data_IF_079435744032
#
_entry.id   IF_079435744032
#
_cell.length_a   1.000
_cell.length_b   1.000
_cell.length_c   1.000
_cell.angle_alpha   90.00
_cell.angle_beta   90.00
_cell.angle_gamma   90.00
#
_symmetry.space_group_name_H-M   'P 1'
#
loop_
_entity.id
_entity.type
_entity.pdbx_description
1 polymer ?
2 non-polymer ?
3 water ?
#
# COMPACT_ATOMS: atom_id res chain seq x y z
N UNK A 3 7.35 3.37 -30.23
CA UNK A 3 8.54 3.29 -29.34
C UNK A 3 8.14 2.53 -28.08
N UNK A 4 8.86 1.43 -27.78
CA UNK A 4 8.59 0.60 -26.59
C UNK A 4 8.72 1.37 -25.28
N UNK A 5 7.90 0.98 -24.31
CA UNK A 5 7.93 1.63 -23.01
C UNK A 5 9.00 1.06 -22.11
N UNK A 6 9.53 1.91 -21.23
CA UNK A 6 10.57 1.53 -20.29
C UNK A 6 9.98 0.63 -19.20
N UNK A 7 10.83 0.14 -18.31
CA UNK A 7 10.40 -0.71 -17.21
C UNK A 7 11.17 -0.29 -15.97
N UNK A 8 10.43 0.03 -14.92
CA UNK A 8 11.04 0.47 -13.67
C UNK A 8 10.86 -0.60 -12.62
N UNK A 9 11.94 -0.97 -11.96
CA UNK A 9 11.89 -1.99 -10.93
C UNK A 9 11.54 -1.37 -9.59
N UNK A 10 10.77 -2.11 -8.80
CA UNK A 10 10.37 -1.67 -7.47
C UNK A 10 11.59 -1.25 -6.65
N UNK A 11 12.66 -2.02 -6.80
CA UNK A 11 13.91 -1.76 -6.10
C UNK A 11 14.41 -0.34 -6.37
N UNK A 12 14.49 0.02 -7.65
CA UNK A 12 14.95 1.34 -8.07
C UNK A 12 14.18 2.46 -7.38
N UNK A 13 12.87 2.26 -7.23
CA UNK A 13 12.04 3.24 -6.57
C UNK A 13 12.40 3.31 -5.08
N UNK A 14 12.50 2.14 -4.46
CA UNK A 14 12.83 2.04 -3.03
C UNK A 14 14.19 2.67 -2.73
N UNK A 15 15.09 2.64 -3.72
CA UNK A 15 16.43 3.22 -3.59
C UNK A 15 16.34 4.64 -3.04
N UNK A 16 15.38 5.39 -3.55
CA UNK A 16 15.15 6.78 -3.17
C UNK A 16 15.02 6.99 -1.66
N UNK A 17 14.26 6.11 -1.01
CA UNK A 17 14.01 6.24 0.42
C UNK A 17 15.11 5.78 1.35
N UNK A 18 16.06 4.99 0.84
CA UNK A 18 17.17 4.49 1.65
C UNK A 18 17.83 5.55 2.52
N UNK A 19 18.38 6.57 1.89
CA UNK A 19 19.05 7.65 2.60
C UNK A 19 18.20 8.23 3.74
N UNK A 20 16.92 8.49 3.46
CA UNK A 20 16.01 9.04 4.46
C UNK A 20 15.85 8.09 5.64
N UNK A 21 15.40 6.87 5.33
CA UNK A 21 15.18 5.84 6.34
C UNK A 21 16.40 5.63 7.23
N UNK A 22 17.55 5.38 6.61
CA UNK A 22 18.79 5.16 7.33
C UNK A 22 19.01 6.22 8.41
N UNK A 23 19.13 7.47 7.99
CA UNK A 23 19.35 8.58 8.92
C UNK A 23 18.40 8.59 10.11
N UNK A 24 17.13 8.32 9.85
CA UNK A 24 16.13 8.29 10.93
C UNK A 24 16.49 7.20 11.93
N UNK A 25 16.93 6.05 11.43
CA UNK A 25 17.30 4.91 12.26
C UNK A 25 18.52 5.23 13.13
N UNK A 26 19.51 5.90 12.54
CA UNK A 26 20.73 6.25 13.27
C UNK A 26 20.39 7.10 14.50
N UNK A 27 19.54 8.11 14.31
CA UNK A 27 19.14 8.98 15.40
C UNK A 27 18.48 8.13 16.49
N UNK A 28 17.67 7.17 16.06
CA UNK A 28 16.98 6.28 16.97
C UNK A 28 18.01 5.47 17.77
N UNK A 29 19.01 4.94 17.07
CA UNK A 29 20.07 4.15 17.68
C UNK A 29 20.75 4.89 18.82
N UNK A 30 21.06 6.17 18.60
CA UNK A 30 21.72 6.98 19.62
C UNK A 30 20.92 6.92 20.91
N UNK A 31 19.74 7.51 20.88
CA UNK A 31 18.85 7.58 22.03
C UNK A 31 18.54 6.21 22.67
N UNK A 32 18.48 5.17 21.84
CA UNK A 32 18.18 3.83 22.35
C UNK A 32 19.42 2.94 22.43
N UNK A 33 20.44 3.47 23.09
CA UNK A 33 21.73 2.79 23.30
C UNK A 33 22.20 1.77 22.26
N UNK A 34 22.46 2.26 21.05
CA UNK A 34 22.95 1.40 19.98
C UNK A 34 21.98 0.48 19.27
N UNK A 35 20.88 0.10 19.90
CA UNK A 35 19.93 -0.80 19.26
C UNK A 35 18.86 -0.11 18.42
N UNK A 36 18.59 -0.69 17.26
CA UNK A 36 17.58 -0.15 16.37
C UNK A 36 16.21 -0.67 16.77
N UNK A 37 15.13 -0.29 16.06
CA UNK A 37 13.79 -0.75 16.39
C UNK A 37 13.58 -2.23 16.04
N UNK A 38 12.83 -2.93 16.88
CA UNK A 38 12.55 -4.35 16.67
C UNK A 38 11.27 -4.52 15.89
N UNK A 39 11.39 -5.04 14.67
CA UNK A 39 10.24 -5.27 13.81
C UNK A 39 10.01 -6.77 13.69
N UNK A 40 8.85 -7.21 14.15
CA UNK A 40 8.49 -8.63 14.10
C UNK A 40 7.60 -8.92 12.91
N UNK A 41 7.86 -10.05 12.25
CA UNK A 41 7.08 -10.45 11.10
C UNK A 41 6.49 -11.82 11.35
N UNK A 42 5.18 -11.93 11.25
CA UNK A 42 4.48 -13.19 11.46
C UNK A 42 4.15 -13.88 10.15
N UNK A 43 4.77 -15.03 9.91
CA UNK A 43 4.53 -15.80 8.71
C UNK A 43 3.72 -17.01 9.15
N UNK A 44 2.53 -17.17 8.60
CA UNK A 44 1.67 -18.29 8.98
C UNK A 44 0.99 -18.95 7.79
N UNK A 45 1.63 -18.85 6.62
CA UNK A 45 1.07 -19.44 5.41
C UNK A 45 2.14 -20.27 4.71
N UNK A 46 1.70 -21.30 4.00
CA UNK A 46 2.62 -22.19 3.29
C UNK A 46 2.65 -21.79 1.82
N UNK A 47 3.23 -20.63 1.55
CA UNK A 47 3.34 -20.12 0.18
C UNK A 47 4.76 -19.69 -0.13
N UNK A 48 5.35 -20.26 -1.20
CA UNK A 48 6.71 -19.95 -1.64
C UNK A 48 6.92 -18.45 -1.83
N UNK A 49 5.93 -17.79 -2.43
CA UNK A 49 5.98 -16.36 -2.69
C UNK A 49 6.04 -15.54 -1.41
N UNK A 50 5.14 -15.87 -0.48
CA UNK A 50 5.09 -15.17 0.80
C UNK A 50 6.42 -15.31 1.51
N UNK A 51 6.97 -16.52 1.51
CA UNK A 51 8.26 -16.79 2.16
C UNK A 51 9.36 -15.95 1.53
N UNK A 52 9.36 -15.88 0.20
CA UNK A 52 10.33 -15.10 -0.53
C UNK A 52 10.26 -13.64 -0.12
N UNK A 53 9.03 -13.10 -0.10
CA UNK A 53 8.78 -11.72 0.29
C UNK A 53 9.24 -11.49 1.73
N UNK A 54 8.91 -12.43 2.60
CA UNK A 54 9.27 -12.35 4.02
C UNK A 54 10.78 -12.21 4.14
N UNK A 55 11.50 -13.00 3.37
CA UNK A 55 12.96 -12.99 3.36
C UNK A 55 13.45 -11.61 2.91
N UNK A 56 12.78 -11.05 1.90
CA UNK A 56 13.14 -9.73 1.39
C UNK A 56 13.00 -8.66 2.48
N UNK A 57 11.85 -8.66 3.13
CA UNK A 57 11.58 -7.70 4.20
C UNK A 57 12.64 -7.84 5.29
N UNK A 58 12.95 -9.10 5.62
CA UNK A 58 13.95 -9.44 6.62
C UNK A 58 15.30 -8.79 6.30
N UNK A 59 15.84 -9.12 5.14
CA UNK A 59 17.13 -8.59 4.70
C UNK A 59 17.15 -7.08 4.55
N UNK A 60 16.12 -6.52 3.93
CA UNK A 60 16.04 -5.08 3.72
C UNK A 60 16.04 -4.32 5.05
N UNK A 61 15.22 -4.76 6.01
CA UNK A 61 15.14 -4.11 7.30
C UNK A 61 16.46 -4.22 8.06
N UNK A 62 17.02 -5.43 8.14
CA UNK A 62 18.29 -5.67 8.83
C UNK A 62 19.36 -4.79 8.20
N UNK A 63 19.35 -4.74 6.86
CA UNK A 63 20.30 -3.93 6.10
C UNK A 63 20.26 -2.47 6.57
N UNK A 64 19.04 -1.94 6.72
CA UNK A 64 18.85 -0.56 7.15
C UNK A 64 19.30 -0.35 8.60
N UNK A 65 19.09 -1.36 9.44
CA UNK A 65 19.49 -1.24 10.83
C UNK A 65 18.35 -1.57 11.78
N UNK A 66 17.41 -2.39 11.32
CA UNK A 66 16.26 -2.79 12.11
C UNK A 66 16.49 -4.18 12.69
N UNK A 67 16.04 -4.38 13.93
CA UNK A 67 16.17 -5.68 14.57
C UNK A 67 14.93 -6.44 14.08
N UNK A 68 15.09 -7.23 13.03
CA UNK A 68 13.97 -7.99 12.48
C UNK A 68 13.91 -9.42 12.99
N UNK A 69 12.72 -9.83 13.42
CA UNK A 69 12.49 -11.18 13.93
C UNK A 69 11.34 -11.73 13.10
N UNK A 70 11.50 -12.96 12.60
CA UNK A 70 10.47 -13.58 11.77
C UNK A 70 9.84 -14.75 12.52
N UNK A 71 8.90 -14.45 13.40
CA UNK A 71 8.22 -15.49 14.17
C UNK A 71 7.23 -16.25 13.29
N UNK A 72 7.63 -17.45 12.89
CA UNK A 72 6.81 -18.31 12.04
C UNK A 72 5.89 -19.19 12.89
N UNK A 73 4.61 -19.22 12.52
CA UNK A 73 3.61 -20.01 13.23
C UNK A 73 3.20 -21.23 12.41
N UNK A 74 3.04 -22.36 13.08
CA UNK A 74 2.66 -23.61 12.42
C UNK A 74 1.15 -23.64 12.13
N UNK A 75 0.35 -23.78 13.19
CA UNK A 75 -1.10 -23.81 13.06
C UNK A 75 -1.73 -22.42 13.13
N UNK A 76 -2.44 -22.07 12.05
CA UNK A 76 -3.12 -20.79 11.88
C UNK A 76 -3.75 -20.15 13.11
N UNK A 77 -4.60 -20.89 13.79
CA UNK A 77 -5.30 -20.39 14.97
C UNK A 77 -4.46 -19.82 16.10
N UNK A 78 -3.21 -20.25 16.21
CA UNK A 78 -2.33 -19.75 17.25
C UNK A 78 -1.62 -18.46 16.89
N UNK A 79 -1.73 -18.05 15.63
CA UNK A 79 -1.11 -16.81 15.16
C UNK A 79 -1.68 -15.66 15.95
N UNK A 80 -2.97 -15.74 16.25
CA UNK A 80 -3.67 -14.72 17.02
C UNK A 80 -3.01 -14.55 18.38
N UNK A 81 -2.92 -15.64 19.12
CA UNK A 81 -2.30 -15.64 20.44
C UNK A 81 -0.93 -14.99 20.39
N UNK A 82 -0.16 -15.37 19.38
CA UNK A 82 1.19 -14.85 19.18
C UNK A 82 1.16 -13.33 19.08
N UNK A 83 0.18 -12.81 18.35
CA UNK A 83 0.03 -11.37 18.17
C UNK A 83 -0.23 -10.68 19.51
N UNK A 84 -1.06 -11.31 20.33
CA UNK A 84 -1.40 -10.75 21.63
C UNK A 84 -0.18 -10.52 22.53
N UNK A 85 0.59 -11.56 22.79
CA UNK A 85 1.78 -11.41 23.64
C UNK A 85 2.77 -10.47 22.99
N UNK A 86 2.77 -10.42 21.66
CA UNK A 86 3.66 -9.54 20.90
C UNK A 86 3.27 -8.08 21.13
N UNK A 87 1.96 -7.84 21.23
CA UNK A 87 1.44 -6.50 21.47
C UNK A 87 2.00 -6.02 22.81
N UNK A 88 1.92 -6.89 23.81
CA UNK A 88 2.41 -6.55 25.13
C UNK A 88 3.92 -6.49 25.25
N UNK A 89 4.62 -7.16 24.33
CA UNK A 89 6.08 -7.17 24.34
C UNK A 89 6.63 -5.77 24.01
N UNK A 90 7.05 -5.05 25.04
CA UNK A 90 7.59 -3.70 24.90
C UNK A 90 8.79 -3.67 23.96
N UNK A 91 9.59 -4.74 23.98
CA UNK A 91 10.77 -4.83 23.14
C UNK A 91 10.37 -4.72 21.66
N UNK A 92 9.20 -5.27 21.33
CA UNK A 92 8.70 -5.22 19.96
C UNK A 92 8.22 -3.81 19.65
N UNK A 93 8.78 -3.23 18.59
CA UNK A 93 8.42 -1.87 18.19
C UNK A 93 7.46 -1.85 17.00
N UNK A 94 7.40 -2.94 16.26
CA UNK A 94 6.51 -3.01 15.11
C UNK A 94 6.11 -4.44 14.81
N UNK A 95 4.89 -4.62 14.31
CA UNK A 95 4.38 -5.94 13.99
C UNK A 95 3.73 -5.93 12.61
N UNK A 96 3.95 -7.00 11.86
CA UNK A 96 3.36 -7.14 10.54
C UNK A 96 2.97 -8.60 10.36
N UNK A 97 1.93 -8.84 9.57
CA UNK A 97 1.45 -10.20 9.36
C UNK A 97 1.50 -10.51 7.88
N UNK A 98 1.90 -11.74 7.55
CA UNK A 98 1.98 -12.15 6.17
C UNK A 98 0.71 -12.87 5.76
N UNK A 99 -0.10 -12.19 4.97
CA UNK A 99 -1.35 -12.76 4.47
C UNK A 99 -1.08 -13.46 3.14
N UNK A 100 -1.96 -14.40 2.75
CA UNK A 100 -3.15 -14.84 3.47
C UNK A 100 -2.86 -15.83 4.59
N UNK A 101 -3.37 -15.54 5.77
CA UNK A 101 -3.19 -16.42 6.92
C UNK A 101 -4.26 -17.52 6.82
N UNK A 102 -5.52 -17.10 6.95
CA UNK A 102 -6.67 -18.01 6.86
C UNK A 102 -7.27 -17.98 5.46
N UNK A 103 -7.17 -16.83 4.80
CA UNK A 103 -7.69 -16.69 3.46
C UNK A 103 -9.18 -16.45 3.40
N UNK A 104 -9.66 -15.48 4.18
CA UNK A 104 -11.08 -15.12 4.22
C UNK A 104 -11.29 -13.97 5.20
N UNK A 105 -12.46 -13.89 5.82
CA UNK A 105 -12.78 -12.83 6.77
C UNK A 105 -11.81 -12.77 7.95
N UNK A 106 -11.41 -13.94 8.44
CA UNK A 106 -10.50 -14.05 9.57
C UNK A 106 -9.31 -13.11 9.50
N UNK A 107 -8.66 -13.06 8.34
CA UNK A 107 -7.49 -12.20 8.12
C UNK A 107 -7.86 -10.75 8.42
N UNK A 108 -9.08 -10.38 8.02
CA UNK A 108 -9.59 -9.03 8.26
C UNK A 108 -9.84 -8.82 9.75
N UNK A 109 -10.12 -9.91 10.45
CA UNK A 109 -10.32 -9.86 11.89
C UNK A 109 -8.97 -9.66 12.56
N UNK A 110 -8.02 -10.47 12.15
CA UNK A 110 -6.66 -10.45 12.67
C UNK A 110 -6.00 -9.10 12.48
N UNK A 111 -6.24 -8.45 11.34
CA UNK A 111 -5.64 -7.15 11.08
C UNK A 111 -6.12 -6.09 12.08
N UNK A 112 -7.19 -6.40 12.79
CA UNK A 112 -7.73 -5.48 13.79
C UNK A 112 -7.30 -5.91 15.20
N UNK A 113 -6.51 -6.96 15.28
CA UNK A 113 -6.02 -7.49 16.54
C UNK A 113 -4.66 -6.88 16.92
N UNK A 114 -3.90 -6.52 15.89
CA UNK A 114 -2.59 -5.91 16.06
C UNK A 114 -2.69 -4.58 16.80
N UNK A 115 -1.81 -4.37 17.78
CA UNK A 115 -1.81 -3.13 18.55
C UNK A 115 -1.62 -1.96 17.59
N UNK A 116 -2.63 -1.10 17.55
CA UNK A 116 -2.63 0.08 16.67
C UNK A 116 -1.29 0.82 16.61
N UNK A 117 -0.68 1.07 17.77
CA UNK A 117 0.59 1.79 17.84
C UNK A 117 1.74 1.06 17.16
N UNK A 118 1.67 -0.27 17.13
CA UNK A 118 2.71 -1.09 16.53
C UNK A 118 2.39 -1.56 15.11
N UNK A 119 1.17 -1.33 14.65
CA UNK A 119 0.76 -1.74 13.31
C UNK A 119 1.51 -0.92 12.25
N UNK A 120 2.56 -1.53 11.69
CA UNK A 120 3.40 -0.86 10.71
C UNK A 120 2.84 -0.82 9.29
N UNK A 121 2.07 -1.84 8.91
CA UNK A 121 1.50 -1.89 7.57
C UNK A 121 0.28 -0.99 7.41
N UNK A 122 -0.37 -0.63 8.52
CA UNK A 122 -1.54 0.21 8.46
C UNK A 122 -2.78 -0.61 8.14
N UNK A 123 -2.88 -1.77 8.77
CA UNK A 123 -4.00 -2.68 8.60
C UNK A 123 -5.18 -2.31 9.50
N UNK A 124 -4.87 -1.69 10.63
CA UNK A 124 -5.88 -1.28 11.59
C UNK A 124 -6.94 -0.39 10.96
N UNK A 125 -8.18 -0.56 11.40
CA UNK A 125 -9.31 0.19 10.88
C UNK A 125 -9.16 1.71 10.98
N UNK A 126 -8.58 2.19 12.06
CA UNK A 126 -8.41 3.64 12.25
C UNK A 126 -7.71 4.33 11.08
N UNK A 127 -6.63 3.74 10.59
CA UNK A 127 -5.87 4.31 9.48
C UNK A 127 -6.70 4.33 8.20
N UNK A 128 -7.60 3.35 8.06
CA UNK A 128 -8.47 3.28 6.90
C UNK A 128 -9.51 4.39 6.93
N UNK A 129 -10.11 4.62 8.10
CA UNK A 129 -11.12 5.67 8.25
C UNK A 129 -10.48 7.00 7.92
N UNK A 130 -9.35 7.28 8.55
CA UNK A 130 -8.63 8.53 8.33
C UNK A 130 -8.30 8.77 6.86
N UNK A 131 -7.99 7.71 6.13
CA UNK A 131 -7.69 7.84 4.71
C UNK A 131 -8.96 8.23 3.95
N UNK A 132 -10.07 7.58 4.28
CA UNK A 132 -11.35 7.87 3.64
C UNK A 132 -11.92 9.23 4.02
N UNK A 133 -11.62 9.69 5.23
CA UNK A 133 -12.12 10.98 5.70
C UNK A 133 -11.05 12.06 5.69
N UNK A 134 -9.99 11.82 4.92
CA UNK A 134 -8.88 12.77 4.80
C UNK A 134 -8.32 13.32 6.10
N UNK A 135 -8.38 12.52 7.17
CA UNK A 135 -7.85 12.96 8.47
C UNK A 135 -6.33 12.76 8.45
N UNK A 136 -5.58 13.84 8.65
CA UNK A 136 -4.12 13.80 8.65
C UNK A 136 -3.49 13.34 9.96
N UNK A 137 -4.10 13.70 11.09
CA UNK A 137 -3.55 13.34 12.38
C UNK A 137 -4.49 12.47 13.20
N UNK A 138 -4.11 12.20 14.45
CA UNK A 138 -4.90 11.37 15.34
C UNK A 138 -5.40 12.18 16.53
N UNK A 139 -4.47 12.87 17.19
CA UNK A 139 -4.78 13.67 18.35
C UNK A 139 -5.37 15.03 18.00
N UNK A 140 -5.87 15.74 19.00
CA UNK A 140 -6.47 17.05 18.83
C UNK A 140 -5.39 18.10 18.54
N UNK A 141 -4.28 18.01 19.28
CA UNK A 141 -3.17 18.94 19.13
C UNK A 141 -2.28 18.72 17.89
N UNK A 142 -2.76 17.90 16.96
CA UNK A 142 -2.07 17.61 15.70
C UNK A 142 -0.60 17.15 15.78
N UNK A 143 -0.27 16.39 16.81
CA UNK A 143 1.09 15.89 16.97
C UNK A 143 1.25 14.52 16.30
N UNK A 144 0.40 13.57 16.69
CA UNK A 144 0.45 12.22 16.13
C UNK A 144 -0.14 12.11 14.73
N UNK A 145 0.74 12.03 13.73
CA UNK A 145 0.31 11.91 12.35
C UNK A 145 -0.17 10.48 12.08
N UNK A 146 -1.31 10.38 11.40
CA UNK A 146 -1.89 9.08 11.06
C UNK A 146 -1.25 8.55 9.79
N UNK A 147 -0.69 7.35 9.86
CA UNK A 147 -0.06 6.73 8.69
C UNK A 147 -1.11 6.07 7.81
N UNK A 148 -0.74 5.80 6.57
CA UNK A 148 -1.65 5.17 5.62
C UNK A 148 -1.14 3.77 5.33
N UNK A 149 -2.04 2.83 4.99
CA UNK A 149 -1.63 1.46 4.68
C UNK A 149 -0.54 1.45 3.60
N UNK A 150 0.57 0.80 3.89
CA UNK A 150 1.71 0.76 2.98
C UNK A 150 1.46 0.42 1.52
N UNK A 151 0.61 -0.55 1.24
CA UNK A 151 0.35 -0.94 -0.15
C UNK A 151 -0.11 0.24 -1.02
N UNK A 152 -1.28 0.84 -0.73
CA UNK A 152 -1.70 1.96 -1.57
C UNK A 152 -0.74 3.15 -1.48
N UNK A 153 -0.19 3.37 -0.28
CA UNK A 153 0.75 4.46 -0.05
C UNK A 153 1.98 4.28 -0.93
N UNK A 154 2.38 3.03 -1.14
CA UNK A 154 3.52 2.71 -1.98
C UNK A 154 3.21 3.08 -3.42
N UNK A 155 2.08 2.60 -3.92
CA UNK A 155 1.66 2.89 -5.29
C UNK A 155 1.67 4.38 -5.54
N UNK A 156 1.18 5.14 -4.57
CA UNK A 156 1.16 6.60 -4.67
C UNK A 156 2.59 7.08 -4.85
N UNK A 157 3.47 6.63 -3.96
CA UNK A 157 4.88 6.99 -4.00
C UNK A 157 5.52 6.58 -5.32
N UNK A 158 5.00 5.52 -5.92
CA UNK A 158 5.49 5.03 -7.20
C UNK A 158 5.14 6.07 -8.25
N UNK A 159 3.89 6.54 -8.20
CA UNK A 159 3.43 7.55 -9.14
C UNK A 159 4.21 8.85 -8.94
N UNK A 160 4.51 9.18 -7.68
CA UNK A 160 5.27 10.38 -7.36
C UNK A 160 6.67 10.26 -7.98
N UNK A 161 7.24 9.07 -7.91
CA UNK A 161 8.56 8.82 -8.48
C UNK A 161 8.47 8.97 -9.99
N UNK A 162 7.51 8.26 -10.59
CA UNK A 162 7.29 8.29 -12.03
C UNK A 162 6.94 9.67 -12.57
N UNK A 163 6.81 10.64 -11.67
CA UNK A 163 6.49 12.03 -12.01
C UNK A 163 5.06 12.31 -12.49
N UNK A 164 4.16 11.36 -12.26
CA UNK A 164 2.76 11.53 -12.65
C UNK A 164 2.16 12.62 -11.76
N UNK A 165 2.46 12.55 -10.47
CA UNK A 165 1.99 13.53 -9.50
C UNK A 165 2.68 14.85 -9.81
N UNK A 166 1.99 15.74 -10.52
CA UNK A 166 2.56 17.04 -10.87
C UNK A 166 2.99 17.79 -9.62
N UNK A 167 4.28 17.68 -9.32
CA UNK A 167 4.88 18.29 -8.13
C UNK A 167 5.06 19.81 -8.26
N UNK A 168 3.98 20.49 -8.66
CA UNK A 168 3.98 21.94 -8.80
C UNK A 168 2.60 22.48 -8.41
N UNK A 169 1.70 21.58 -8.03
CA UNK A 169 0.35 21.93 -7.61
C UNK A 169 0.29 21.74 -6.09
N UNK A 170 -0.65 22.45 -5.42
CA UNK A 170 -0.79 22.34 -3.97
C UNK A 170 -1.15 20.92 -3.53
N UNK A 171 -0.80 20.61 -2.29
CA UNK A 171 -1.05 19.30 -1.68
C UNK A 171 -2.52 18.89 -1.84
N UNK A 172 -2.73 17.64 -2.22
CA UNK A 172 -4.09 17.13 -2.40
C UNK A 172 -4.79 17.55 -3.68
N UNK A 173 -4.02 17.73 -4.75
CA UNK A 173 -4.60 18.11 -6.05
C UNK A 173 -3.55 18.00 -7.14
N UNK A 174 -2.51 17.22 -6.88
CA UNK A 174 -1.43 17.02 -7.83
C UNK A 174 -1.86 16.14 -9.00
N UNK A 175 -2.92 15.36 -8.79
CA UNK A 175 -3.46 14.47 -9.82
C UNK A 175 -4.65 15.04 -10.59
N UNK A 176 -4.96 16.32 -10.36
CA UNK A 176 -6.09 17.00 -11.01
C UNK A 176 -6.59 16.43 -12.35
N UNK A 177 -5.96 16.81 -13.45
CA UNK A 177 -6.40 16.35 -14.75
C UNK A 177 -5.86 14.99 -15.14
N UNK A 178 -6.11 13.97 -14.33
CA UNK A 178 -5.63 12.63 -14.64
C UNK A 178 -6.72 11.57 -14.48
N UNK A 179 -6.68 10.55 -15.33
CA UNK A 179 -7.65 9.47 -15.32
C UNK A 179 -6.98 8.18 -14.86
N UNK A 180 -7.45 7.62 -13.75
CA UNK A 180 -6.89 6.39 -13.21
C UNK A 180 -7.93 5.28 -13.15
N UNK A 181 -7.47 4.03 -13.19
CA UNK A 181 -8.36 2.89 -13.10
C UNK A 181 -7.67 1.84 -12.24
N UNK A 182 -8.40 1.31 -11.26
CA UNK A 182 -7.86 0.32 -10.34
C UNK A 182 -8.66 -0.97 -10.48
N UNK A 183 -8.00 -2.01 -11.00
CA UNK A 183 -8.65 -3.30 -11.19
C UNK A 183 -8.56 -4.09 -9.88
N UNK A 184 -9.30 -3.64 -8.88
CA UNK A 184 -9.34 -4.26 -7.55
C UNK A 184 -10.09 -3.33 -6.60
N UNK A 185 -11.02 -3.89 -5.84
CA UNK A 185 -11.78 -3.10 -4.88
C UNK A 185 -11.78 -3.80 -3.53
N UNK A 186 -10.66 -4.46 -3.21
CA UNK A 186 -10.51 -5.16 -1.94
C UNK A 186 -10.43 -4.09 -0.86
N UNK A 187 -11.10 -4.33 0.26
CA UNK A 187 -11.12 -3.39 1.37
C UNK A 187 -9.72 -3.09 1.88
N UNK A 188 -8.81 -4.03 1.66
CA UNK A 188 -7.41 -3.89 2.08
C UNK A 188 -6.54 -2.98 1.21
N UNK A 189 -6.78 -2.98 -0.09
CA UNK A 189 -5.98 -2.16 -1.00
C UNK A 189 -6.78 -1.41 -2.06
N UNK A 190 -7.47 -2.17 -2.91
CA UNK A 190 -8.24 -1.57 -3.98
C UNK A 190 -9.07 -0.34 -3.69
N UNK A 191 -10.09 -0.49 -2.85
CA UNK A 191 -10.96 0.64 -2.52
C UNK A 191 -10.19 1.82 -1.93
N UNK A 192 -9.34 1.58 -0.91
CA UNK A 192 -8.56 2.66 -0.31
C UNK A 192 -7.63 3.37 -1.30
N UNK A 193 -7.02 2.60 -2.19
CA UNK A 193 -6.11 3.13 -3.20
C UNK A 193 -6.86 4.09 -4.11
N UNK A 194 -7.96 3.60 -4.69
CA UNK A 194 -8.80 4.39 -5.58
C UNK A 194 -9.20 5.69 -4.91
N UNK A 195 -9.66 5.59 -3.68
CA UNK A 195 -10.08 6.74 -2.89
C UNK A 195 -8.91 7.72 -2.75
N UNK A 196 -7.81 7.21 -2.22
CA UNK A 196 -6.59 7.99 -2.01
C UNK A 196 -6.21 8.78 -3.27
N UNK A 197 -6.33 8.13 -4.42
CA UNK A 197 -6.02 8.76 -5.70
C UNK A 197 -6.99 9.89 -5.99
N UNK A 198 -8.28 9.59 -5.92
CA UNK A 198 -9.33 10.56 -6.17
C UNK A 198 -9.21 11.79 -5.28
N UNK A 199 -8.82 11.56 -4.04
CA UNK A 199 -8.64 12.64 -3.06
C UNK A 199 -7.56 13.59 -3.54
N UNK A 200 -6.64 13.10 -4.36
CA UNK A 200 -5.57 13.92 -4.88
C UNK A 200 -5.96 14.57 -6.21
N UNK A 201 -7.24 14.48 -6.56
CA UNK A 201 -7.72 15.10 -7.78
C UNK A 201 -8.17 14.21 -8.93
N UNK A 202 -7.43 13.14 -9.19
CA UNK A 202 -7.75 12.24 -10.30
C UNK A 202 -9.10 11.53 -10.24
N UNK A 203 -9.65 11.26 -11.42
CA UNK A 203 -10.92 10.55 -11.55
C UNK A 203 -10.52 9.07 -11.56
N UNK A 204 -11.19 8.24 -10.76
CA UNK A 204 -10.83 6.83 -10.69
C UNK A 204 -11.93 5.86 -11.13
N UNK A 205 -11.54 4.88 -11.93
CA UNK A 205 -12.46 3.85 -12.40
C UNK A 205 -12.15 2.60 -11.58
N UNK A 206 -12.98 2.32 -10.59
CA UNK A 206 -12.78 1.16 -9.73
C UNK A 206 -13.48 -0.08 -10.28
N UNK A 207 -12.67 -1.06 -10.70
CA UNK A 207 -13.18 -2.31 -11.26
C UNK A 207 -13.33 -3.40 -10.20
N UNK A 208 -14.43 -4.15 -10.32
CA UNK A 208 -14.75 -5.24 -9.40
C UNK A 208 -15.34 -6.35 -10.27
N UNK A 209 -15.42 -7.57 -9.72
CA UNK A 209 -15.97 -8.70 -10.46
C UNK A 209 -17.43 -8.47 -10.81
N UNK A 210 -18.17 -7.88 -9.88
CA UNK A 210 -19.59 -7.61 -10.08
C UNK A 210 -19.88 -6.34 -10.89
N UNK A 211 -19.34 -5.21 -10.44
CA UNK A 211 -19.59 -3.94 -11.13
C UNK A 211 -18.45 -2.94 -11.10
N UNK A 212 -18.58 -1.89 -11.90
CA UNK A 212 -17.59 -0.83 -12.01
C UNK A 212 -18.16 0.42 -11.36
N UNK A 213 -17.28 1.30 -10.89
CA UNK A 213 -17.69 2.56 -10.26
C UNK A 213 -16.74 3.68 -10.66
N UNK A 214 -17.09 4.91 -10.32
CA UNK A 214 -16.28 6.07 -10.67
C UNK A 214 -16.08 6.95 -9.45
N UNK A 215 -14.96 6.75 -8.76
CA UNK A 215 -14.65 7.51 -7.55
C UNK A 215 -14.14 8.90 -7.91
N UNK A 216 -14.76 9.92 -7.31
CA UNK A 216 -14.40 11.31 -7.55
C UNK A 216 -14.26 12.08 -6.23
N UNK A 217 -13.87 13.34 -6.33
CA UNK A 217 -13.67 14.21 -5.17
C UNK A 217 -14.91 14.31 -4.27
N UNK A 218 -14.67 14.62 -2.99
CA UNK A 218 -15.74 14.75 -2.02
C UNK A 218 -16.83 15.70 -2.48
N UNK A 219 -18.08 15.27 -2.30
CA UNK A 219 -19.23 16.07 -2.71
C UNK A 219 -20.06 16.53 -1.52
N UNK A 220 -19.54 16.37 -0.31
CA UNK A 220 -20.29 16.76 0.88
C UNK A 220 -19.55 17.70 1.84
N UNK A 221 -20.34 18.39 2.66
CA UNK A 221 -19.82 19.32 3.65
C UNK A 221 -19.90 18.68 5.04
N UNK A 222 -20.67 17.60 5.16
CA UNK A 222 -20.83 16.91 6.43
C UNK A 222 -19.73 15.85 6.62
N UNK A 223 -19.09 15.46 5.52
CA UNK A 223 -18.02 14.48 5.56
C UNK A 223 -17.09 14.67 4.35
N UNK A 224 -15.81 14.84 4.62
CA UNK A 224 -14.83 15.02 3.56
C UNK A 224 -14.42 13.65 3.01
N UNK A 225 -15.37 12.97 2.38
CA UNK A 225 -15.14 11.66 1.81
C UNK A 225 -15.40 11.69 0.31
N UNK A 226 -14.61 10.92 -0.44
CA UNK A 226 -14.73 10.84 -1.90
C UNK A 226 -16.15 10.44 -2.31
N UNK A 227 -16.66 11.11 -3.33
CA UNK A 227 -18.00 10.83 -3.84
C UNK A 227 -17.95 9.71 -4.88
N UNK A 228 -18.67 8.63 -4.62
CA UNK A 228 -18.70 7.49 -5.54
C UNK A 228 -19.83 7.61 -6.55
N UNK A 229 -19.51 7.40 -7.83
CA UNK A 229 -20.50 7.42 -8.89
C UNK A 229 -20.60 5.99 -9.40
N UNK A 230 -21.68 5.31 -9.06
CA UNK A 230 -21.88 3.93 -9.47
C UNK A 230 -22.04 3.83 -10.98
N UNK A 231 -21.55 2.75 -11.57
CA UNK A 231 -21.63 2.56 -13.02
C UNK A 231 -22.19 1.19 -13.39
N UNK A 232 -22.38 0.97 -14.69
CA UNK A 232 -22.93 -0.28 -15.18
C UNK A 232 -22.27 -1.55 -14.67
N UNK A 233 -23.04 -2.63 -14.66
CA UNK A 233 -22.56 -3.94 -14.21
C UNK A 233 -21.35 -4.32 -15.05
N UNK A 234 -20.43 -5.08 -14.46
CA UNK A 234 -19.21 -5.49 -15.13
C UNK A 234 -19.43 -6.13 -16.50
N UNK A 235 -19.10 -5.37 -17.54
CA UNK A 235 -19.20 -5.84 -18.91
C UNK A 235 -17.77 -5.75 -19.43
N UNK A 236 -17.30 -6.83 -20.05
CA UNK A 236 -15.93 -6.87 -20.58
C UNK A 236 -15.60 -5.66 -21.46
N UNK A 237 -16.40 -5.45 -22.50
CA UNK A 237 -16.19 -4.33 -23.41
C UNK A 237 -16.35 -2.97 -22.72
N UNK A 238 -17.02 -2.97 -21.57
CA UNK A 238 -17.22 -1.73 -20.81
C UNK A 238 -15.89 -1.38 -20.15
N UNK A 239 -15.26 -2.37 -19.54
CA UNK A 239 -13.97 -2.20 -18.87
C UNK A 239 -13.02 -1.57 -19.88
N UNK A 240 -13.07 -2.07 -21.12
CA UNK A 240 -12.24 -1.58 -22.20
C UNK A 240 -12.37 -0.07 -22.34
N UNK A 241 -13.62 0.41 -22.39
CA UNK A 241 -13.89 1.83 -22.55
C UNK A 241 -13.27 2.64 -21.40
N UNK A 242 -13.51 2.21 -20.17
CA UNK A 242 -12.98 2.89 -18.99
C UNK A 242 -11.45 2.97 -19.05
N UNK A 243 -10.81 1.83 -19.25
CA UNK A 243 -9.36 1.75 -19.32
C UNK A 243 -8.77 2.63 -20.42
N UNK A 244 -9.42 2.65 -21.58
CA UNK A 244 -8.94 3.44 -22.70
C UNK A 244 -8.84 4.92 -22.36
N UNK A 245 -9.75 5.39 -21.51
CA UNK A 245 -9.76 6.78 -21.09
C UNK A 245 -8.70 7.01 -20.01
N UNK A 246 -8.46 5.99 -19.20
CA UNK A 246 -7.49 6.06 -18.13
C UNK A 246 -6.04 6.13 -18.62
N UNK A 247 -5.34 7.18 -18.19
CA UNK A 247 -3.94 7.35 -18.56
C UNK A 247 -3.03 6.68 -17.53
N UNK A 248 -3.63 6.17 -16.45
CA UNK A 248 -2.90 5.46 -15.40
C UNK A 248 -3.71 4.24 -14.98
N UNK A 249 -3.10 3.07 -15.08
CA UNK A 249 -3.77 1.82 -14.73
C UNK A 249 -3.04 1.03 -13.66
N UNK A 250 -3.78 0.62 -12.64
CA UNK A 250 -3.24 -0.16 -11.54
C UNK A 250 -4.00 -1.48 -11.55
N UNK A 251 -3.32 -2.57 -11.21
CA UNK A 251 -3.97 -3.87 -11.20
C UNK A 251 -3.57 -4.70 -9.98
N UNK A 252 -4.48 -5.53 -9.51
CA UNK A 252 -4.19 -6.35 -8.34
C UNK A 252 -5.02 -7.60 -8.18
N UNK A 253 -5.50 -8.15 -9.29
CA UNK A 253 -6.30 -9.37 -9.24
C UNK A 253 -5.40 -10.55 -8.85
N UNK A 254 -5.85 -11.37 -7.88
CA UNK A 254 -5.16 -12.55 -7.33
C UNK A 254 -4.90 -13.73 -8.29
N UNK A 255 -5.58 -13.75 -9.43
CA UNK A 255 -5.44 -14.84 -10.39
C UNK A 255 -4.05 -14.92 -11.03
N UNK A 256 -3.39 -16.06 -10.83
CA UNK A 256 -2.07 -16.30 -11.39
C UNK A 256 -2.11 -16.36 -12.91
N UNK A 257 -3.32 -16.48 -13.45
CA UNK A 257 -3.52 -16.54 -14.90
C UNK A 257 -4.45 -15.45 -15.41
N UNK A 258 -4.25 -14.22 -14.94
CA UNK A 258 -5.07 -13.11 -15.41
C UNK A 258 -4.33 -12.40 -16.53
N UNK A 259 -5.10 -11.85 -17.46
CA UNK A 259 -4.54 -11.15 -18.61
C UNK A 259 -5.30 -9.87 -18.87
N UNK A 260 -4.64 -8.73 -18.70
CA UNK A 260 -5.26 -7.45 -18.96
C UNK A 260 -5.00 -7.10 -20.41
N UNK A 261 -6.00 -7.30 -21.29
CA UNK A 261 -5.90 -7.01 -22.72
C UNK A 261 -5.17 -5.71 -23.02
N UNK A 262 -4.05 -5.83 -23.73
CA UNK A 262 -3.22 -4.69 -24.11
C UNK A 262 -3.95 -3.67 -24.98
N UNK A 263 -5.10 -4.05 -25.54
CA UNK A 263 -5.88 -3.13 -26.36
C UNK A 263 -6.46 -2.05 -25.45
N UNK A 264 -6.76 -2.45 -24.22
CA UNK A 264 -7.34 -1.56 -23.21
C UNK A 264 -6.37 -0.43 -22.86
N UNK A 265 -5.09 -0.78 -22.73
CA UNK A 265 -4.05 0.20 -22.40
C UNK A 265 -4.02 1.33 -23.42
N UNK A 266 -4.03 2.55 -22.94
CA UNK A 266 -3.97 3.72 -23.82
C UNK A 266 -2.50 4.07 -24.01
N UNK A 267 -2.19 4.76 -25.11
CA UNK A 267 -0.82 5.15 -25.41
C UNK A 267 -0.33 6.10 -24.32
N UNK A 268 0.88 5.82 -23.80
CA UNK A 268 1.45 6.65 -22.76
C UNK A 268 0.94 6.32 -21.37
N UNK A 269 0.04 5.34 -21.27
CA UNK A 269 -0.51 4.94 -19.98
C UNK A 269 0.56 4.36 -19.07
N UNK A 270 0.52 4.76 -17.81
CA UNK A 270 1.46 4.27 -16.82
C UNK A 270 0.83 3.04 -16.16
N UNK A 271 1.50 1.90 -16.26
CA UNK A 271 0.99 0.66 -15.70
C UNK A 271 1.71 0.21 -14.44
N UNK A 272 0.92 -0.15 -13.43
CA UNK A 272 1.47 -0.63 -12.16
C UNK A 272 0.66 -1.84 -11.69
N UNK A 273 1.36 -2.86 -11.18
CA UNK A 273 0.72 -4.06 -10.65
C UNK A 273 1.17 -4.30 -9.22
N UNK A 274 0.22 -4.56 -8.34
CA UNK A 274 0.56 -4.82 -6.95
C UNK A 274 0.25 -6.26 -6.56
N UNK A 275 -0.48 -6.96 -7.42
CA UNK A 275 -0.82 -8.35 -7.15
C UNK A 275 0.46 -9.16 -7.11
N UNK A 276 0.53 -10.13 -6.20
CA UNK A 276 1.72 -10.97 -6.07
C UNK A 276 1.93 -11.81 -7.32
N UNK A 277 0.98 -11.74 -8.25
CA UNK A 277 1.08 -12.49 -9.49
C UNK A 277 1.15 -11.54 -10.69
N UNK A 278 1.56 -12.06 -11.83
CA UNK A 278 1.68 -11.28 -13.05
C UNK A 278 0.34 -11.33 -13.77
N UNK A 279 -0.46 -10.29 -13.57
CA UNK A 279 -1.77 -10.19 -14.20
C UNK A 279 -1.73 -9.36 -15.48
N UNK A 280 -0.55 -8.85 -15.81
CA UNK A 280 -0.34 -8.04 -17.00
C UNK A 280 0.20 -8.87 -18.15
N UNK A 281 -0.24 -8.56 -19.38
CA UNK A 281 0.24 -9.27 -20.56
C UNK A 281 1.55 -8.64 -21.01
N UNK A 282 2.61 -9.45 -21.02
CA UNK A 282 3.97 -9.04 -21.38
C UNK A 282 4.13 -7.97 -22.46
N UNK A 283 3.42 -8.12 -23.58
CA UNK A 283 3.51 -7.16 -24.67
C UNK A 283 3.12 -5.72 -24.33
N UNK A 284 2.57 -5.50 -23.13
CA UNK A 284 2.15 -4.18 -22.69
C UNK A 284 3.19 -3.07 -22.82
N UNK A 285 4.47 -3.45 -22.86
CA UNK A 285 5.55 -2.48 -22.97
C UNK A 285 5.36 -1.43 -24.07
N UNK A 286 4.97 -1.86 -25.27
CA UNK A 286 4.74 -0.90 -26.35
C UNK A 286 3.27 -0.49 -26.34
N UNK A 287 2.98 0.54 -25.53
CA UNK A 287 1.64 1.09 -25.37
C UNK A 287 1.81 1.97 -24.13
N UNK A 288 2.22 1.34 -23.04
CA UNK A 288 2.45 2.00 -21.77
C UNK A 288 3.75 2.79 -21.84
N UNK A 289 3.73 4.01 -21.30
CA UNK A 289 4.93 4.84 -21.30
C UNK A 289 5.94 4.27 -20.31
N UNK A 290 5.44 3.85 -19.16
CA UNK A 290 6.25 3.28 -18.10
C UNK A 290 5.54 2.05 -17.56
N UNK A 291 6.30 1.04 -17.16
CA UNK A 291 5.73 -0.19 -16.63
C UNK A 291 6.45 -0.67 -15.38
N UNK A 292 5.70 -0.81 -14.29
CA UNK A 292 6.25 -1.32 -13.04
C UNK A 292 5.60 -2.67 -12.83
N UNK A 293 6.35 -3.75 -13.08
CA UNK A 293 5.93 -5.14 -12.94
C UNK A 293 5.29 -5.51 -11.61
N UNK A 294 5.90 -5.09 -10.51
CA UNK A 294 5.36 -5.39 -9.18
C UNK A 294 5.85 -4.44 -8.10
N UNK A 295 4.96 -4.13 -7.16
CA UNK A 295 5.25 -3.22 -6.06
C UNK A 295 6.27 -3.78 -5.06
N UNK A 296 5.90 -4.84 -4.36
CA UNK A 296 6.76 -5.49 -3.39
C UNK A 296 7.79 -4.68 -2.63
N UNK A 297 8.97 -4.50 -3.22
CA UNK A 297 10.08 -3.76 -2.61
C UNK A 297 9.69 -2.36 -2.15
N UNK A 298 8.84 -1.68 -2.92
CA UNK A 298 8.38 -0.34 -2.58
C UNK A 298 7.47 -0.41 -1.35
N UNK A 299 6.58 -1.41 -1.34
CA UNK A 299 5.65 -1.62 -0.23
C UNK A 299 6.44 -1.76 1.07
N UNK A 300 7.55 -2.50 0.99
CA UNK A 300 8.42 -2.75 2.13
C UNK A 300 9.01 -1.44 2.67
N UNK A 301 9.51 -0.59 1.77
CA UNK A 301 10.10 0.68 2.15
C UNK A 301 9.09 1.54 2.92
N UNK A 302 7.87 1.60 2.41
CA UNK A 302 6.81 2.39 3.04
C UNK A 302 6.50 1.82 4.41
N UNK A 303 6.32 0.51 4.46
CA UNK A 303 6.04 -0.21 5.70
C UNK A 303 7.10 0.11 6.75
N UNK A 304 8.34 0.25 6.29
CA UNK A 304 9.46 0.56 7.15
C UNK A 304 9.39 2.00 7.69
N UNK A 305 9.25 2.97 6.77
CA UNK A 305 9.19 4.37 7.18
C UNK A 305 7.94 4.61 8.03
N UNK A 306 6.90 3.82 7.79
CA UNK A 306 5.66 3.92 8.55
C UNK A 306 6.02 3.58 9.99
N UNK A 307 6.79 2.51 10.15
CA UNK A 307 7.23 2.07 11.47
C UNK A 307 7.99 3.20 12.17
N UNK A 308 8.88 3.86 11.42
CA UNK A 308 9.66 4.96 11.97
C UNK A 308 8.74 6.08 12.47
N UNK A 309 7.63 6.29 11.77
CA UNK A 309 6.66 7.31 12.15
C UNK A 309 5.92 6.88 13.41
N UNK A 310 5.55 5.60 13.47
CA UNK A 310 4.85 5.05 14.63
C UNK A 310 5.72 5.22 15.86
N UNK A 311 6.97 4.81 15.75
CA UNK A 311 7.92 4.91 16.84
C UNK A 311 8.04 6.37 17.28
N UNK A 312 8.27 7.27 16.33
CA UNK A 312 8.37 8.69 16.64
C UNK A 312 7.10 9.13 17.37
N UNK A 313 5.96 8.56 16.96
CA UNK A 313 4.68 8.87 17.57
C UNK A 313 4.63 8.39 19.02
N UNK A 314 5.21 7.22 19.28
CA UNK A 314 5.25 6.66 20.62
C UNK A 314 6.06 7.58 21.54
N UNK A 315 7.21 8.04 21.03
CA UNK A 315 8.08 8.95 21.77
C UNK A 315 7.36 10.28 21.94
N UNK A 316 6.64 10.68 20.89
CA UNK A 316 5.89 11.93 20.86
C UNK A 316 4.71 11.92 21.83
N UNK A 317 4.15 10.74 22.09
CA UNK A 317 3.03 10.61 22.99
C UNK A 317 3.47 9.98 24.32
N UNK A 318 4.77 10.01 24.58
CA UNK A 318 5.33 9.46 25.81
C UNK A 318 4.82 10.22 27.03
N UNK A 319 4.40 11.46 26.81
CA UNK A 319 3.87 12.32 27.85
C UNK A 319 3.11 13.47 27.20
#
# INVERSE_FOLDING_TARGET
MSKPGRTILASKVAETFNTEIINNVEEYKKTHNGQGPLLVGFLANNDPAAKMYATWTQKTSESMGFRYDLRVIEDKDFLEEAIIQANGDDSVNGIMVYFPVFGNAQDQYLQQVVCKEKDVEGLNHVYYQNLYHNVRYLDKENRLKSILPCTPLAIVKILEFLKIYNNLLPEGNRLYGKKCIVINRSEIVGRPLAALLANDGATVYSVDVNNIQKFTRGESLKLNKHHVEDLGEYSEDLLKKCSLDSDVVITGVPSENYKFPTEYIKEGAVCINFACTKNFSDDVKEKASLYVPMTGKVTIAMLLRNMLRLVRNVELSKEK
#
